data_IF_485902402234
#
_entry.id   IF_485902402234
#
_cell.length_a   1.000
_cell.length_b   1.000
_cell.length_c   1.000
_cell.angle_alpha   90.00
_cell.angle_beta   90.00
_cell.angle_gamma   90.00
#
_symmetry.space_group_name_H-M   'P 1'
#
loop_
_entity.id
_entity.type
_entity.pdbx_description
1 polymer ?
#
# COMPACT_ATOMS: atom_id res chain seq x y z
N UNK A 1 1.44 -24.82 0.65
CA UNK A 1 2.05 -23.27 0.92
C UNK A 1 1.41 -22.84 -0.35
N UNK A 2 0.94 -21.01 -0.06
CA UNK A 2 -0.18 -20.60 -0.56
C UNK A 2 0.75 -18.91 -0.91
N UNK A 3 0.08 -19.15 -2.34
CA UNK A 3 0.95 -17.96 -2.68
C UNK A 3 -0.43 -16.39 -1.85
N UNK A 4 0.57 -15.48 -2.42
CA UNK A 4 -0.24 -14.10 -2.23
C UNK A 4 -1.54 -14.31 -2.31
N UNK A 5 -2.89 -13.35 -1.97
CA UNK A 5 -3.79 -12.91 -2.43
C UNK A 5 -4.49 -11.72 -1.95
N UNK A 6 -4.45 -10.29 -2.26
CA UNK A 6 -4.90 -9.77 -1.62
C UNK A 6 -6.34 -9.44 -1.39
N UNK A 7 -6.80 -9.28 0.17
CA UNK A 7 -8.10 -9.36 0.38
C UNK A 7 -8.77 -7.85 0.51
N UNK A 8 -8.23 -6.84 1.14
CA UNK A 8 -8.42 -5.40 0.90
C UNK A 8 -7.17 -4.86 0.39
N UNK A 9 -7.79 -3.67 -0.40
CA UNK A 9 -7.63 -3.02 -1.61
C UNK A 9 -7.64 -1.66 -1.00
N UNK A 10 -7.28 -0.88 -1.20
CA UNK A 10 -7.38 1.33 -1.28
C UNK A 10 -9.13 1.38 -1.76
N UNK A 11 -9.16 2.39 -1.62
CA UNK A 11 -10.71 2.68 -2.38
C UNK A 11 -9.89 3.08 -4.07
N UNK A 12 -10.75 3.39 -5.19
CA UNK A 12 -9.56 3.30 -6.10
C UNK A 12 -9.45 5.49 -5.89
N UNK A 13 -10.81 5.97 -5.37
CA UNK A 13 -9.97 7.63 -5.59
C UNK A 13 -10.43 7.88 -3.96
N UNK A 14 -9.20 8.11 -3.29
CA UNK A 14 -9.16 8.59 -2.06
C UNK A 14 -8.87 10.57 -1.81
N UNK A 15 -10.03 11.06 -1.86
CA UNK A 15 -9.79 12.47 -1.68
C UNK A 15 -8.76 13.19 -0.13
N UNK A 16 -8.12 13.68 -0.71
CA UNK A 16 -7.21 14.55 0.30
C UNK A 16 -7.92 15.74 0.88
N UNK A 17 -8.15 15.26 2.44
CA UNK A 17 -8.24 16.76 3.76
C UNK A 17 -7.29 16.91 4.28
N UNK A 18 -6.49 17.77 4.32
CA UNK A 18 -5.24 18.17 5.14
C UNK A 18 -5.46 17.97 6.71
N UNK A 19 -6.56 17.73 6.85
CA UNK A 19 -7.26 17.71 8.64
C UNK A 19 -7.06 16.39 9.51
N UNK A 20 -6.76 14.96 8.56
CA UNK A 20 -7.40 13.86 8.76
C UNK A 20 -5.88 12.75 7.74
N UNK A 21 -5.81 11.48 8.95
CA UNK A 21 -4.74 10.91 7.89
C UNK A 21 -5.49 10.09 7.45
N UNK A 22 -4.47 10.16 5.89
CA UNK A 22 -5.11 9.02 5.10
C UNK A 22 -4.52 7.72 5.14
N UNK A 23 -5.53 6.85 5.13
CA UNK A 23 -5.14 5.08 5.14
C UNK A 23 -5.01 4.55 3.75
N UNK A 24 -4.46 3.68 3.26
CA UNK A 24 -4.79 3.24 1.80
C UNK A 24 -4.36 1.62 2.25
N UNK A 25 -5.72 1.04 2.84
CA UNK A 25 -5.37 -0.08 3.19
C UNK A 25 -5.03 -1.22 2.15
N UNK A 26 -4.21 -2.45 2.67
CA UNK A 26 -3.84 -3.92 1.82
C UNK A 26 -3.32 -4.39 2.73
N UNK A 27 -4.11 -5.72 2.62
CA UNK A 27 -4.26 -6.90 3.29
C UNK A 27 -3.87 -8.13 2.71
N UNK A 28 -2.76 -8.73 2.89
CA UNK A 28 -2.98 -10.29 1.74
C UNK A 28 -2.52 -11.76 2.76
N UNK A 29 -3.20 -12.57 2.26
CA UNK A 29 -3.33 -13.73 2.66
C UNK A 29 -2.22 -14.24 2.11
N UNK A 30 -1.34 -15.24 2.99
CA UNK A 30 -0.32 -16.24 1.95
C UNK A 30 0.58 -16.99 3.29
N UNK A 31 1.13 -18.06 2.85
CA UNK A 31 2.24 -19.17 3.62
C UNK A 31 3.57 -19.49 3.21
N UNK A 32 4.51 -19.06 3.03
CA UNK A 32 5.22 -17.74 4.50
C UNK A 32 3.96 -16.65 4.25
N UNK A 33 4.01 -15.91 5.09
CA UNK A 33 3.56 -14.41 5.35
C UNK A 33 4.05 -13.64 3.56
N UNK A 34 2.92 -12.83 3.48
CA UNK A 34 3.68 -11.89 2.27
C UNK A 34 4.23 -10.82 2.75
N UNK A 35 5.42 -10.22 1.94
CA UNK A 35 6.22 -8.98 2.41
C UNK A 35 5.31 -8.19 1.37
N UNK A 36 5.41 -6.58 1.80
CA UNK A 36 4.29 -5.69 0.94
C UNK A 36 5.54 -4.95 0.16
N UNK A 37 4.63 -4.53 -0.76
CA UNK A 37 6.00 -3.10 -1.11
C UNK A 37 4.99 -1.81 -1.91
N UNK A 38 5.24 -1.23 -2.00
CA UNK A 38 3.93 -0.29 -2.75
C UNK A 38 4.70 0.84 -4.00
N UNK A 39 3.89 1.15 -5.07
CA UNK A 39 4.31 1.58 -6.14
C UNK A 39 3.25 3.16 -6.09
N UNK A 40 3.91 4.09 -6.72
CA UNK A 40 3.59 5.72 -6.91
C UNK A 40 3.81 6.22 -8.35
N UNK A 41 3.37 5.95 -8.94
CA UNK A 41 2.64 6.31 -10.41
C UNK A 41 3.80 5.22 -11.03
N UNK A 42 4.01 4.17 -10.84
CA UNK A 42 4.72 2.94 -11.58
C UNK A 42 6.09 2.78 -10.86
N UNK A 43 6.34 3.96 -9.91
CA UNK A 43 7.58 3.58 -9.10
C UNK A 43 7.91 2.91 -8.06
N UNK A 44 9.18 2.39 -7.60
CA UNK A 44 8.95 2.24 -6.08
C UNK A 44 8.72 2.87 -5.38
N UNK A 45 7.59 2.98 -4.33
CA UNK A 45 7.86 3.79 -3.01
C UNK A 45 8.28 3.68 -1.89
N UNK A 46 9.11 4.17 -0.97
CA UNK A 46 9.41 3.84 0.06
C UNK A 46 8.91 4.99 1.15
N UNK A 47 7.80 4.40 2.31
CA UNK A 47 7.58 4.88 3.04
C UNK A 47 8.43 5.41 4.13
N UNK A 48 9.38 5.00 4.46
CA UNK A 48 10.14 5.30 5.65
C UNK A 48 11.17 6.53 4.97
N UNK A 49 11.10 6.69 3.95
CA UNK A 49 11.63 7.94 3.25
C UNK A 49 10.97 9.29 3.43
N UNK A 50 9.99 9.19 4.03
CA UNK A 50 9.43 10.55 3.77
C UNK A 50 8.68 11.01 4.97
N UNK A 51 9.98 11.61 5.75
CA UNK A 51 9.90 12.01 6.47
C UNK A 51 9.27 11.69 7.88
N UNK A 52 9.16 10.58 7.84
CA UNK A 52 8.45 9.99 9.14
C UNK A 52 6.96 10.29 9.24
N UNK A 53 6.18 11.12 7.81
CA UNK A 53 5.21 11.39 7.52
C UNK A 53 3.95 9.87 7.00
N UNK A 54 4.59 9.25 6.80
CA UNK A 54 4.04 8.11 5.73
C UNK A 54 4.67 6.98 6.83
N UNK A 55 3.85 5.77 7.19
CA UNK A 55 4.31 4.71 8.18
C UNK A 55 3.47 3.52 6.90
N UNK A 56 3.63 2.67 7.03
CA UNK A 56 3.14 1.25 6.70
C UNK A 56 3.02 -0.51 7.61
N UNK A 57 1.99 -0.04 7.92
CA UNK A 57 1.39 -1.66 8.96
C UNK A 57 2.67 -2.71 9.19
N UNK A 58 2.92 -3.07 9.88
CA UNK A 58 3.68 -3.97 10.44
C UNK A 58 3.11 -5.35 9.55
N UNK A 59 2.23 -5.76 10.07
CA UNK A 59 1.41 -6.91 9.79
C UNK A 59 0.41 -6.49 8.64
N UNK A 60 0.28 -5.86 8.30
CA UNK A 60 -0.47 -5.36 6.91
C UNK A 60 0.48 -4.80 6.02
N UNK A 61 -0.06 -4.37 4.26
CA UNK A 61 0.82 -3.30 3.27
C UNK A 61 -0.06 -1.93 3.38
N UNK A 62 -0.69 -1.96 4.41
CA UNK A 62 -1.47 -0.34 5.07
C UNK A 62 -0.50 0.66 4.77
N UNK A 63 -0.94 1.80 4.09
CA UNK A 63 -0.35 2.79 4.34
C UNK A 63 -0.96 3.59 4.91
N UNK A 64 -0.11 4.85 5.82
CA UNK A 64 -0.94 5.75 6.62
C UNK A 64 -0.10 6.64 6.27
N UNK A 65 -0.55 7.67 6.49
CA UNK A 65 -0.56 9.10 5.87
C UNK A 65 -0.48 10.68 6.98
N UNK A 66 0.01 10.86 7.82
CA UNK A 66 -0.35 11.89 9.03
C UNK A 66 -0.53 13.15 8.84
N UNK A 67 -0.15 13.27 7.57
CA UNK A 67 0.34 14.91 7.03
C UNK A 67 0.22 15.21 5.97
N UNK A 68 -0.85 14.31 4.93
CA UNK A 68 -0.40 14.44 3.44
C UNK A 68 -0.40 15.87 2.90
N UNK A 69 0.76 15.88 1.99
CA UNK A 69 0.72 17.23 1.35
C UNK A 69 0.32 17.08 -0.59
N UNK A 70 0.16 17.88 -0.96
CA UNK A 70 0.12 18.43 -2.34
C UNK A 70 1.21 16.86 -3.26
N UNK A 71 2.11 16.88 -2.78
CA UNK A 71 3.55 16.28 -3.60
C UNK A 71 3.03 14.93 -3.03
N UNK A 72 2.07 14.22 -2.30
CA UNK A 72 1.52 13.08 -1.84
C UNK A 72 0.39 12.72 -2.69
N UNK A 73 0.08 13.14 -3.80
CA UNK A 73 -1.21 13.18 -4.96
C UNK A 73 -0.23 11.96 -5.70
N UNK A 74 -1.07 11.40 -6.58
CA UNK A 74 -0.39 9.84 -7.19
C UNK A 74 -1.35 8.45 -6.91
N UNK A 75 -1.09 7.88 -7.70
CA UNK A 75 -0.95 6.27 -8.42
C UNK A 75 -0.56 5.54 -7.32
N UNK A 76 -0.63 4.99 -6.36
CA UNK A 76 -0.26 4.48 -4.98
C UNK A 76 -0.86 2.50 -5.71
N UNK A 77 -0.59 1.34 -5.79
CA UNK A 77 -0.20 0.04 -5.69
C UNK A 77 0.18 -0.91 -5.03
N UNK A 78 -0.39 -1.79 -4.21
CA UNK A 78 -0.33 -2.07 -3.21
C UNK A 78 0.51 -3.78 -3.80
N UNK A 79 1.48 -4.20 -3.79
CA UNK A 79 2.27 -5.27 -3.99
C UNK A 79 2.54 -6.10 -2.63
N UNK A 80 2.34 -7.77 -2.87
CA UNK A 80 2.35 -8.67 -1.67
C UNK A 80 3.14 -9.93 -2.58
N UNK A 81 4.45 -10.12 -1.75
CA UNK A 81 4.87 -11.03 -2.21
C UNK A 81 5.51 -12.22 -1.45
N UNK A 82 5.56 -13.20 -1.68
CA UNK A 82 6.26 -14.51 -0.96
C UNK A 82 7.01 -15.59 -1.84
N UNK A 83 7.42 -16.67 -1.12
CA UNK A 83 8.27 -17.61 -2.01
C UNK A 83 7.67 -18.19 -3.19
N UNK A 84 6.26 -18.10 -3.05
CA UNK A 84 4.87 -18.92 -3.75
C UNK A 84 4.78 -18.15 -4.98
N UNK A 85 4.68 -16.70 -5.12
CA UNK A 85 4.23 -15.87 -5.68
C UNK A 85 3.80 -14.32 -5.41
N UNK A 86 3.09 -13.78 -6.44
CA UNK A 86 2.95 -12.28 -6.24
C UNK A 86 1.44 -12.12 -6.36
N UNK A 87 0.80 -10.82 -5.94
CA UNK A 87 -0.38 -10.47 -6.09
C UNK A 87 -0.11 -8.76 -6.23
N UNK A 88 -0.81 -7.84 -6.54
CA UNK A 88 -0.88 -6.78 -6.88
C UNK A 88 -2.41 -5.89 -6.82
N UNK A 89 -2.57 -5.27 -6.27
CA UNK A 89 -4.47 -4.59 -5.90
C UNK A 89 -4.55 -4.21 -7.97
N UNK A 90 -5.03 -4.26 -8.07
CA UNK A 90 -5.86 -4.20 -9.48
C UNK A 90 -6.37 -2.92 -9.96
N UNK A 91 -5.96 -2.28 -10.64
CA UNK A 91 -6.39 -1.06 -11.48
C UNK A 91 -7.71 -1.34 -11.99
N UNK A 92 -8.81 -0.47 -11.53
CA UNK A 92 -9.83 -0.84 -12.06
C UNK A 92 -9.69 -1.00 -13.71
N UNK A 93 -10.79 -2.57 -13.99
CA UNK A 93 -11.08 -3.32 -14.78
C UNK A 93 -12.40 -1.94 -15.49
#
# INVERSE_FOLDING_TARGET
PMPPAILTEPDPEVIFDPRVNIELPCLAKGNPAPIYTWTKDGRFYEPSAQNNRVAMGSDSGTLIFTQAQTIDQGWYQCNATNMWGKDEDNELE
#
